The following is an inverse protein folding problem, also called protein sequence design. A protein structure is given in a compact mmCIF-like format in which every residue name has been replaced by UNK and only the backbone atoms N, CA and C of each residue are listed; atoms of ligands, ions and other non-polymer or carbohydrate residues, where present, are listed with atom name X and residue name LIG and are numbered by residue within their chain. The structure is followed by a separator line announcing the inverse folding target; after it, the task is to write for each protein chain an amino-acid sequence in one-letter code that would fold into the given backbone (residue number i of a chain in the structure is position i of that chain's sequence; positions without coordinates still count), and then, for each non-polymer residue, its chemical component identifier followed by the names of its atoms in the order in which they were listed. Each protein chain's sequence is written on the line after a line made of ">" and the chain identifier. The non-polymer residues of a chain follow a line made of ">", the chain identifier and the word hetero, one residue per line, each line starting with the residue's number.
data_IF_950624641983
#
_entry.id   IF_950624641983
#
_cell.length_a   1.000
_cell.length_b   1.000
_cell.length_c   1.000
_cell.angle_alpha   90.00
_cell.angle_beta   90.00
_cell.angle_gamma   90.00
#
_symmetry.space_group_name_H-M   'P 1'
#
loop_
_entity.id
_entity.type
_entity.pdbx_description
1 polymer ?
#
# COMPACT_ATOMS: atom_id res chain seq x y z
N UNK A 1 -7.43 -16.77 -1.03
CA UNK A 1 -8.13 -17.95 -1.64
C UNK A 1 -7.92 -18.65 -0.77
N UNK A 2 -8.59 -19.73 0.03
CA UNK A 2 -9.27 -21.11 0.19
C UNK A 2 -9.49 -21.86 -0.99
N UNK A 3 -8.82 -22.85 -1.59
CA UNK A 3 -8.79 -23.76 -2.67
C UNK A 3 -9.77 -24.93 -1.60
N UNK A 4 -11.21 -25.19 -2.66
CA UNK A 4 -12.18 -25.83 -1.57
C UNK A 4 -11.91 -26.82 -2.38
N UNK A 5 -12.41 -28.38 -1.74
CA UNK A 5 -11.86 -29.54 -2.19
C UNK A 5 -12.12 -30.04 -3.66
N UNK A 6 -13.52 -29.38 -4.19
CA UNK A 6 -13.86 -29.56 -5.78
C UNK A 6 -12.78 -28.70 -6.41
N UNK A 7 -11.91 -27.83 -6.30
CA UNK A 7 -11.03 -26.75 -7.08
C UNK A 7 -9.37 -27.88 -6.86
N UNK A 8 -9.13 -28.74 -6.42
CA UNK A 8 -7.92 -29.42 -6.30
C UNK A 8 -7.78 -29.77 -7.58
N UNK A 9 -8.22 -30.29 -8.58
CA UNK A 9 -8.05 -30.97 -9.81
C UNK A 9 -7.03 -29.14 -10.47
N UNK A 10 -7.63 -28.14 -10.24
CA UNK A 10 -7.66 -26.99 -11.21
C UNK A 10 -6.18 -26.61 -10.43
N UNK A 11 -6.01 -26.83 -9.00
CA UNK A 11 -4.84 -26.24 -8.57
C UNK A 11 -3.57 -26.98 -8.67
N UNK A 12 -4.02 -28.59 -9.05
CA UNK A 12 -2.94 -29.33 -8.96
C UNK A 12 -2.35 -29.09 -10.77
N UNK A 13 -3.49 -28.34 -11.85
CA UNK A 13 -2.61 -27.86 -13.14
C UNK A 13 -2.20 -26.63 -12.88
N UNK A 14 -1.93 -26.18 -11.69
CA UNK A 14 -0.96 -24.96 -11.35
C UNK A 14 -2.18 -23.74 -11.25
N UNK A 15 -3.41 -23.58 -11.27
CA UNK A 15 -4.81 -22.38 -11.03
C UNK A 15 -4.43 -22.38 -9.70
N UNK A 16 -3.88 -21.12 -9.48
CA UNK A 16 -3.91 -20.37 -7.78
C UNK A 16 -5.49 -19.97 -7.19
N UNK A 17 -6.38 -19.47 -7.94
CA UNK A 17 -7.16 -19.15 -7.89
C UNK A 17 -8.87 -19.80 -8.30
N UNK A 18 -9.53 -19.36 -7.39
CA UNK A 18 -10.98 -20.15 -7.56
C UNK A 18 -11.35 -19.43 -8.72
N UNK A 19 -11.86 -20.15 -9.88
CA UNK A 19 -12.58 -19.90 -10.83
C UNK A 19 -14.09 -18.66 -11.01
N UNK A 20 -15.03 -19.53 -9.66
CA UNK A 20 -15.95 -18.71 -9.07
C UNK A 20 -15.69 -17.38 -8.81
N UNK A 21 -14.55 -17.27 -7.86
CA UNK A 21 -14.46 -16.12 -7.44
C UNK A 21 -13.76 -15.13 -8.32
N UNK A 22 -12.77 -15.72 -9.28
CA UNK A 22 -12.34 -14.89 -10.75
C UNK A 22 -13.75 -14.39 -11.22
N UNK A 23 -14.93 -15.04 -11.30
CA UNK A 23 -15.59 -14.46 -12.23
C UNK A 23 -16.17 -13.06 -11.51
N UNK A 24 -16.33 -13.32 -10.25
CA UNK A 24 -17.00 -12.28 -9.32
C UNK A 24 -16.00 -11.04 -9.35
N UNK A 25 -14.67 -11.06 -10.29
CA UNK A 25 -14.11 -9.33 -9.78
C UNK A 25 -14.11 -9.65 -11.25
N UNK A 26 -13.81 -10.31 -11.99
CA UNK A 26 -13.09 -10.08 -13.83
C UNK A 26 -13.82 -8.48 -13.96
N UNK A 27 -14.72 -8.33 -14.02
CA UNK A 27 -15.53 -7.14 -14.24
C UNK A 27 -14.80 -5.52 -13.70
N UNK A 28 -14.08 -5.73 -12.61
CA UNK A 28 -13.64 -4.62 -11.70
C UNK A 28 -12.64 -4.10 -12.70
N UNK A 29 -12.47 -2.80 -12.62
CA UNK A 29 -11.39 -1.84 -13.36
C UNK A 29 -10.31 -1.87 -12.39
N UNK A 30 -10.23 -1.97 -10.90
CA UNK A 30 -8.86 -1.77 -9.88
C UNK A 30 -10.15 -2.80 -9.02
N UNK A 31 -8.66 -3.59 -8.09
CA UNK A 31 -8.29 -4.37 -6.91
C UNK A 31 -8.20 -3.67 -6.05
N UNK A 32 -9.01 -3.07 -5.19
CA UNK A 32 -8.02 -2.88 -3.98
C UNK A 32 -7.38 -3.92 -2.84
N UNK A 33 -6.35 -4.07 -2.53
CA UNK A 33 -5.41 -5.33 -1.55
C UNK A 33 -5.43 -4.81 -0.12
N UNK A 34 -6.10 -4.05 0.36
CA UNK A 34 -5.60 -3.07 2.10
C UNK A 34 -5.94 -4.73 2.77
N UNK A 35 -7.00 -5.23 2.77
CA UNK A 35 -7.22 -6.62 3.70
C UNK A 35 -6.59 -7.69 3.44
N UNK A 36 -5.54 -8.03 2.28
CA UNK A 36 -5.07 -8.79 1.88
C UNK A 36 -3.32 -8.49 2.65
N UNK A 37 -3.47 -7.23 2.78
CA UNK A 37 -2.11 -6.97 3.15
C UNK A 37 -2.20 -6.61 5.34
N UNK A 38 -3.25 -6.75 5.64
CA UNK A 38 -3.71 -6.99 6.94
C UNK A 38 -3.03 -5.23 7.42
N UNK A 39 -2.99 -4.02 6.48
CA UNK A 39 -2.91 -2.89 6.71
C UNK A 39 -3.29 -2.10 7.69
N UNK A 40 -4.85 -2.03 7.99
CA UNK A 40 -5.66 -1.53 9.41
C UNK A 40 -4.71 -2.34 11.00
N UNK A 41 -4.00 -3.64 10.51
CA UNK A 41 -4.08 -4.44 12.05
C UNK A 41 -2.72 -5.40 12.11
N UNK A 42 -1.85 -4.54 10.98
CA UNK A 42 -0.45 -5.48 11.66
C UNK A 42 0.29 -5.45 12.22
N UNK A 43 0.44 -6.06 12.88
CA UNK A 43 1.13 -6.29 14.42
C UNK A 43 2.57 -7.13 14.30
N UNK A 44 2.76 -7.47 12.48
CA UNK A 44 4.62 -7.97 12.35
C UNK A 44 5.39 -7.06 12.07
N UNK A 45 6.48 -7.61 11.79
CA UNK A 45 7.81 -7.02 11.38
C UNK A 45 7.50 -6.02 9.82
N UNK A 46 7.54 -5.26 9.66
CA UNK A 46 7.70 -4.43 8.37
C UNK A 46 8.53 -4.51 7.87
N UNK A 47 9.80 -5.59 8.05
CA UNK A 47 11.40 -5.77 7.10
C UNK A 47 10.79 -6.59 5.72
N UNK A 48 11.12 -6.10 4.53
CA UNK A 48 10.80 -6.77 3.58
C UNK A 48 11.19 -8.52 3.26
N UNK A 49 12.03 -8.87 4.30
CA UNK A 49 12.39 -9.98 4.15
C UNK A 49 11.40 -10.76 5.09
N UNK A 50 10.36 -10.61 5.87
CA UNK A 50 9.60 -11.25 6.40
C UNK A 50 8.07 -10.96 6.13
N UNK A 51 8.00 -10.73 5.06
CA UNK A 51 6.81 -10.21 3.90
C UNK A 51 6.57 -11.99 3.84
N UNK A 52 5.25 -12.54 3.93
CA UNK A 52 4.65 -13.86 3.47
C UNK A 52 4.90 -14.15 1.90
N UNK A 53 5.60 -15.48 1.95
CA UNK A 53 6.31 -15.73 0.21
C UNK A 53 5.53 -17.16 -0.24
N UNK A 54 5.26 -17.46 -1.28
CA UNK A 54 4.18 -17.88 -2.14
C UNK A 54 4.25 -19.13 -1.60
N UNK A 55 5.27 -20.30 -0.75
CA UNK A 55 5.33 -20.74 -0.50
C UNK A 55 4.88 -20.95 1.19
N UNK A 56 4.28 -20.42 1.37
CA UNK A 56 3.60 -20.41 2.78
C UNK A 56 2.81 -21.53 2.35
N UNK A 57 1.99 -22.42 3.20
CA UNK A 57 0.82 -23.22 3.76
C UNK A 57 -0.10 -22.68 4.22
N UNK A 58 -0.29 -21.10 4.32
CA UNK A 58 -1.72 -20.11 5.00
C UNK A 58 -1.26 -18.75 4.70
N UNK A 59 -1.84 -17.72 4.26
CA UNK A 59 -2.00 -16.51 4.15
C UNK A 59 -2.47 -15.79 5.10
N UNK A 60 -3.15 -16.64 6.57
CA UNK A 60 -3.63 -16.34 7.59
C UNK A 60 -2.95 -15.49 8.71
N UNK A 61 -1.43 -15.51 8.74
CA UNK A 61 -0.58 -14.79 9.50
C UNK A 61 -0.53 -13.33 8.99
N UNK A 62 0.17 -12.43 10.19
CA UNK A 62 0.18 -11.46 10.48
C UNK A 62 0.33 -10.46 8.98
N UNK A 63 1.45 -11.02 8.19
CA UNK A 63 2.30 -10.48 6.75
C UNK A 63 1.13 -10.35 5.63
N UNK A 64 -0.06 -11.37 6.11
CA UNK A 64 -1.37 -11.40 4.84
C UNK A 64 -0.73 -12.30 3.88
N UNK A 65 -0.94 -12.20 2.35
CA UNK A 65 -1.19 -12.80 1.28
C UNK A 65 0.10 -12.17 0.37
N UNK A 66 0.87 -12.90 -0.14
CA UNK A 66 2.02 -12.96 -1.11
C UNK A 66 1.72 -11.25 -2.00
N UNK A 67 2.60 -10.50 -2.24
CA UNK A 67 2.40 -9.49 -3.37
C UNK A 67 2.25 -10.25 -4.37
N UNK A 68 3.16 -11.11 -4.60
CA UNK A 68 2.80 -12.35 -6.02
C UNK A 68 1.18 -12.42 -6.26
N UNK A 69 0.71 -12.64 -5.44
CA UNK A 69 -0.34 -13.12 -5.90
C UNK A 69 -2.03 -11.93 -6.38
N UNK A 70 -1.19 -10.39 -5.80
CA UNK A 70 -2.19 -9.55 -6.15
C UNK A 70 -1.37 -9.33 -7.56
N UNK A 71 -0.78 -9.19 -8.10
CA UNK A 71 0.20 -8.82 -9.57
C UNK A 71 -0.77 -9.92 -10.71
N UNK A 72 -0.43 -11.37 -9.81
CA UNK A 72 -0.81 -12.65 -10.71
C UNK A 72 -2.33 -12.31 -10.96
N UNK A 73 -3.15 -11.66 -10.28
CA UNK A 73 -4.97 -11.71 -10.14
C UNK A 73 -4.98 -10.73 -10.64
N UNK A 74 -4.44 -9.56 -11.04
CA UNK A 74 -4.88 -8.25 -11.32
C UNK A 74 -4.46 -8.55 -13.05
N UNK A 75 -3.26 -9.26 -13.21
CA UNK A 75 -2.66 -9.49 -14.90
C UNK A 75 -4.16 -10.43 -15.34
N UNK A 76 -4.46 -11.00 -14.66
CA UNK A 76 -5.27 -12.55 -14.96
C UNK A 76 -6.46 -12.23 -15.43
N UNK A 77 -7.30 -11.35 -14.84
CA UNK A 77 -8.62 -10.21 -14.94
C UNK A 77 -8.73 -9.21 -15.52
N UNK A 78 -7.65 -8.39 -15.96
CA UNK A 78 -7.55 -7.62 -16.29
C UNK A 78 -7.27 -6.38 -15.79
N UNK A 79 -7.30 -6.04 -14.45
CA UNK A 79 -8.02 -5.12 -13.54
C UNK A 79 -6.34 -4.11 -13.21
N UNK A 80 -6.04 -3.18 -12.61
CA UNK A 80 -5.59 -2.60 -12.09
C UNK A 80 -5.25 -2.59 -10.69
N UNK A 81 -4.30 -2.94 -9.88
CA UNK A 81 -3.69 -2.98 -8.28
C UNK A 81 -4.05 -1.77 -7.49
N UNK A 82 -4.19 -1.71 -6.52
CA UNK A 82 -4.57 -0.47 -5.73
C UNK A 82 -3.88 -1.48 -4.49
N UNK A 83 -2.70 -0.82 -4.65
CA UNK A 83 -1.62 -1.37 -3.04
C UNK A 83 -1.70 -0.45 -1.95
N UNK A 84 -1.42 -1.11 -0.65
CA UNK A 84 -1.63 -0.25 0.55
C UNK A 84 -0.67 -0.78 1.20
N UNK A 85 0.74 0.24 1.56
CA UNK A 85 1.80 -0.01 2.06
C UNK A 85 1.83 -0.06 3.08
N UNK A 86 2.49 -0.50 3.80
CA UNK A 86 2.48 -0.68 5.63
C UNK A 86 2.81 0.34 6.28
N UNK A 87 2.28 0.90 7.28
CA UNK A 87 2.91 2.17 8.04
C UNK A 87 4.32 2.15 8.01
N UNK A 88 4.69 1.34 9.08
CA UNK A 88 5.96 1.05 9.49
C UNK A 88 6.59 0.29 8.07
N UNK A 89 6.56 0.46 7.03
CA UNK A 89 7.70 0.14 5.83
C UNK A 89 8.86 0.77 5.53
N UNK A 90 10.00 0.30 5.77
CA UNK A 90 11.20 1.36 5.57
C UNK A 90 11.27 1.39 3.83
N UNK A 91 12.11 2.20 3.47
CA UNK A 91 12.51 2.17 2.31
C UNK A 91 13.38 1.04 1.34
N UNK A 92 13.92 0.43 2.26
CA UNK A 92 14.36 -0.94 1.54
C UNK A 92 12.92 -2.11 1.11
N UNK A 93 11.92 -1.91 1.96
CA UNK A 93 10.51 -2.50 1.48
C UNK A 93 9.80 -1.73 0.65
N UNK A 94 10.03 -0.66 0.53
CA UNK A 94 9.16 0.64 -0.58
C UNK A 94 9.91 0.38 -2.15
N UNK A 95 11.43 0.30 -2.35
CA UNK A 95 12.04 -0.08 -3.01
C UNK A 95 11.65 -1.05 -4.15
N UNK A 96 12.12 -2.73 -2.65
CA UNK A 96 11.76 -3.82 -3.34
C UNK A 96 10.39 -3.82 -3.64
N UNK A 97 9.58 -3.29 -3.19
CA UNK A 97 7.64 -3.81 -3.52
C UNK A 97 7.77 -2.80 -4.98
N UNK A 98 8.24 -2.16 -5.08
CA UNK A 98 8.10 -1.07 -5.90
C UNK A 98 8.85 -2.09 -7.46
N UNK A 99 10.13 -2.76 -7.06
CA UNK A 99 10.94 -3.43 -8.13
C UNK A 99 10.19 -4.40 -8.56
N UNK A 100 9.58 -4.93 -7.57
CA UNK A 100 9.03 -6.31 -7.89
C UNK A 100 7.37 -6.18 -8.85
N UNK A 101 6.54 -4.71 -8.43
CA UNK A 101 5.49 -4.38 -9.12
C UNK A 101 6.22 -4.35 -10.26
N UNK A 102 6.98 -3.66 -10.55
CA UNK A 102 6.80 -3.64 -11.98
C UNK A 102 7.52 -4.23 -12.95
N UNK A 103 8.35 -5.09 -12.47
CA UNK A 103 8.73 -6.80 -13.35
C UNK A 103 7.71 -7.41 -13.48
N UNK A 104 6.50 -7.57 -12.64
CA UNK A 104 5.36 -9.22 -12.28
C UNK A 104 4.38 -7.98 -12.97
N UNK A 105 3.87 -6.65 -13.15
CA UNK A 105 2.68 -6.28 -13.63
C UNK A 105 2.63 -6.29 -14.63
N UNK A 106 1.93 -6.62 -15.25
CA UNK A 106 1.37 -6.44 -16.91
C UNK A 106 1.72 -5.31 -17.58
N UNK A 107 2.47 -4.75 -18.63
CA UNK A 107 2.61 -3.73 -19.42
C UNK A 107 1.26 -2.03 -19.74
N UNK A 108 0.24 -3.66 -20.16
CA UNK A 108 -0.85 -2.78 -20.25
C UNK A 108 -1.84 -2.14 -18.51
N UNK A 109 -1.17 -2.58 -17.52
CA UNK A 109 -1.82 -2.22 -16.23
C UNK A 109 -1.26 -1.05 -15.73
N UNK A 110 -2.04 -0.44 -15.04
CA UNK A 110 -1.38 0.83 -14.22
C UNK A 110 -1.19 0.17 -12.17
N UNK A 111 -0.90 0.99 -11.84
CA UNK A 111 -1.08 0.31 -10.44
C UNK A 111 -1.21 1.90 -9.25
N UNK A 112 -2.05 1.46 -8.38
CA UNK A 112 -2.35 2.63 -7.45
C UNK A 112 -1.74 2.48 -5.93
N UNK A 113 -0.79 3.68 -5.94
CA UNK A 113 -0.35 3.20 -4.41
C UNK A 113 -0.31 4.24 -3.28
N UNK A 114 -1.05 3.99 -2.39
CA UNK A 114 -0.96 4.50 -1.03
C UNK A 114 -0.42 3.95 0.37
N UNK A 115 -0.35 5.03 1.37
CA UNK A 115 0.67 4.49 2.24
C UNK A 115 -0.39 4.28 3.29
N UNK A 116 -0.47 2.92 3.96
CA UNK A 116 -1.16 2.71 4.57
C UNK A 116 -2.58 3.01 4.64
N UNK A 117 -4.09 3.03 5.57
CA UNK A 117 -5.06 2.70 5.40
C UNK A 117 -5.72 3.73 6.76
N UNK A 118 -6.44 4.55 6.52
CA UNK A 118 -7.63 5.23 7.69
C UNK A 118 -6.53 5.77 9.02
N UNK A 119 -5.45 6.79 8.12
CA UNK A 119 -4.50 7.41 9.73
C UNK A 119 -5.07 8.60 10.49
N UNK A 120 -6.25 8.61 10.27
CA UNK A 120 -7.23 10.04 11.05
C UNK A 120 -8.12 9.09 12.13
N UNK A 121 -8.12 7.57 12.23
CA UNK A 121 -8.53 6.74 13.18
C UNK A 121 -7.79 6.98 14.39
N UNK A 122 -8.18 7.17 15.46
CA UNK A 122 -7.50 7.50 17.04
C UNK A 122 -7.31 6.79 17.99
N UNK A 123 -8.58 5.72 17.40
CA UNK A 123 -8.90 5.29 18.43
C UNK A 123 -9.00 3.54 18.93
N UNK A 124 -8.36 2.97 17.77
CA UNK A 124 -7.55 2.03 18.16
C UNK A 124 -6.94 1.11 16.84
N UNK A 125 -6.85 1.63 15.75
CA UNK A 125 -6.07 1.53 14.63
C UNK A 125 -4.33 1.59 14.54
N UNK A 126 -3.66 0.53 14.71
CA UNK A 126 -1.90 0.49 14.89
C UNK A 126 -1.81 1.87 13.47
N UNK A 127 -2.63 1.90 12.37
CA UNK A 127 -1.81 3.15 11.60
C UNK A 127 -1.79 4.27 12.17
N UNK A 128 -3.07 4.73 12.65
CA UNK A 128 -2.97 6.13 12.94
C UNK A 128 -2.39 6.29 14.52
N UNK A 129 -1.87 5.56 15.14
CA UNK A 129 -0.91 5.28 16.43
C UNK A 129 0.02 5.72 15.57
N UNK A 130 0.83 4.84 14.58
CA UNK A 130 2.21 4.83 14.12
C UNK A 130 2.61 6.35 13.57
N UNK A 131 1.41 7.11 12.78
CA UNK A 131 1.41 8.27 12.44
C UNK A 131 1.49 9.01 13.78
N UNK A 132 1.12 9.09 14.38
CA UNK A 132 0.76 10.13 15.92
C UNK A 132 2.27 9.82 16.71
N UNK A 133 3.42 9.13 16.74
CA UNK A 133 4.22 8.69 17.10
C UNK A 133 5.36 9.25 16.66
N UNK A 134 5.25 9.11 15.13
CA UNK A 134 6.26 9.24 14.50
C UNK A 134 6.17 10.73 14.35
N UNK A 135 4.67 11.72 14.25
CA UNK A 135 4.79 13.04 14.69
C UNK A 135 5.45 13.83 16.30
N UNK A 136 4.95 12.55 16.86
CA UNK A 136 5.95 13.12 18.39
C UNK A 136 7.67 13.12 17.60
N UNK A 137 8.19 12.27 17.13
CA UNK A 137 9.36 11.83 16.95
C UNK A 137 9.77 12.88 16.06
N UNK A 138 9.03 13.16 15.35
CA UNK A 138 9.53 14.51 14.19
C UNK A 138 9.39 15.97 14.44
N UNK A 139 8.34 16.20 15.06
CA UNK A 139 7.56 17.61 15.62
C UNK A 139 7.23 17.52 17.03
N UNK A 140 7.49 17.17 18.09
CA UNK A 140 7.27 17.24 19.53
C UNK A 140 6.16 17.05 19.59
N UNK A 141 4.94 16.91 18.75
CA UNK A 141 3.86 17.10 19.06
C UNK A 141 2.82 15.89 18.61
N UNK A 142 1.52 15.86 19.46
CA UNK A 142 0.51 14.53 19.33
C UNK A 142 -0.44 14.96 18.93
N UNK A 143 -0.63 15.88 18.07
CA UNK A 143 -2.19 16.34 17.53
C UNK A 143 -2.38 15.68 16.39
N UNK A 144 -3.89 15.57 16.02
CA UNK A 144 -4.42 14.94 14.95
C UNK A 144 -3.37 15.57 13.67
N UNK A 145 -3.17 16.80 13.36
CA UNK A 145 -2.94 17.50 12.93
C UNK A 145 -1.43 17.10 12.21
N UNK A 146 -0.70 17.41 13.39
CA UNK A 146 1.12 16.78 13.04
C UNK A 146 0.74 15.33 12.76
N UNK A 147 0.08 15.01 13.18
CA UNK A 147 -0.26 13.24 12.56
C UNK A 147 -0.36 12.84 11.17
N UNK A 148 -1.14 14.20 10.81
CA UNK A 148 -1.66 14.04 9.17
C UNK A 148 -0.45 14.50 8.37
N UNK A 149 0.31 15.66 9.21
CA UNK A 149 1.72 16.01 8.26
C UNK A 149 2.66 15.20 8.41
N UNK A 150 2.90 14.47 9.43
CA UNK A 150 3.61 13.34 9.37
C UNK A 150 3.28 12.16 8.17
N UNK A 151 2.01 11.72 8.25
CA UNK A 151 1.50 10.77 7.34
C UNK A 151 1.99 11.71 5.86
N UNK A 152 1.51 12.33 5.42
CA UNK A 152 1.63 13.00 4.66
C UNK A 152 3.33 13.36 4.01
N UNK A 153 3.72 13.84 4.79
CA UNK A 153 5.39 13.55 4.54
C UNK A 153 5.84 12.67 4.46
N UNK A 154 5.38 11.29 5.02
CA UNK A 154 5.95 9.93 4.79
C UNK A 154 5.56 9.11 3.14
N UNK A 155 4.41 10.08 3.02
CA UNK A 155 3.66 9.32 1.78
C UNK A 155 4.40 10.09 0.60
N UNK A 156 4.94 11.27 0.43
CA UNK A 156 5.41 12.16 -0.51
C UNK A 156 7.22 11.31 -0.28
N UNK A 157 7.54 10.79 0.66
CA UNK A 157 9.14 9.94 0.67
C UNK A 157 8.99 8.60 -0.02
N UNK A 158 7.93 7.90 0.46
CA UNK A 158 8.04 6.62 -0.30
C UNK A 158 7.16 6.47 -1.81
N UNK A 159 6.63 8.29 -2.30
CA UNK A 159 6.20 8.21 -3.67
C UNK A 159 7.69 8.47 -4.19
N UNK A 160 8.45 8.92 -3.98
CA UNK A 160 9.29 9.51 -4.40
C UNK A 160 10.36 8.11 -4.59
N UNK A 161 10.59 7.52 -3.74
CA UNK A 161 10.98 6.11 -4.13
C UNK A 161 10.22 4.99 -5.06
N UNK A 162 9.01 5.18 -5.50
CA UNK A 162 8.06 4.56 -6.55
C UNK A 162 8.30 4.91 -7.67
N UNK A 163 8.74 6.56 -7.92
CA UNK A 163 8.65 6.99 -9.33
C UNK A 163 10.26 7.27 -9.19
N UNK A 164 11.17 7.00 -8.72
CA UNK A 164 12.70 6.34 -8.94
C UNK A 164 12.90 5.09 -9.60
N UNK A 165 12.06 4.03 -9.09
CA UNK A 165 11.48 2.93 -9.76
C UNK A 165 10.44 2.61 -11.34
N UNK A 166 9.70 3.18 -11.02
CA UNK A 166 8.95 3.22 -12.37
C UNK A 166 9.64 4.55 -13.30
N UNK A 167 10.42 4.27 -14.00
CA UNK A 167 10.84 5.67 -14.93
C UNK A 167 10.49 4.91 -16.57
N UNK A 168 10.72 6.74 -17.20
CA UNK A 168 10.47 5.65 -19.19
C UNK A 168 9.25 5.34 -19.19
N UNK A 169 8.61 4.56 -20.05
CA UNK A 169 7.31 4.12 -20.33
C UNK A 169 6.49 3.91 -19.23
N UNK A 170 6.88 2.98 -18.00
CA UNK A 170 6.35 3.14 -17.03
C UNK A 170 6.18 4.17 -15.75
N UNK A 171 6.42 4.99 -16.53
CA UNK A 171 5.90 6.25 -15.47
C UNK A 171 4.82 6.43 -15.34
N UNK A 172 3.55 6.91 -16.64
CA UNK A 172 2.67 6.90 -16.50
C UNK A 172 1.52 6.02 -16.11
N UNK A 173 2.00 5.05 -15.87
CA UNK A 173 1.21 3.77 -15.07
C UNK A 173 0.93 4.22 -13.58
N UNK A 174 1.97 4.48 -12.83
CA UNK A 174 2.09 4.94 -11.41
C UNK A 174 1.07 5.72 -11.43
N UNK A 175 0.48 5.79 -10.20
CA UNK A 175 -0.14 6.48 -9.50
C UNK A 175 -0.28 6.70 -8.17
N UNK A 176 -0.01 7.67 -7.69
CA UNK A 176 -0.08 7.62 -5.91
C UNK A 176 -1.24 8.44 -5.30
N UNK A 177 -1.26 7.68 -4.58
CA UNK A 177 -2.48 8.01 -3.91
C UNK A 177 -2.58 8.82 -2.40
N UNK A 178 -2.94 9.88 -1.91
CA UNK A 178 -3.03 10.20 -0.28
C UNK A 178 -4.48 9.95 -0.33
N UNK A 179 -4.68 9.25 1.07
CA UNK A 179 -5.88 9.19 1.58
C UNK A 179 -6.18 10.25 2.54
N UNK A 180 -7.68 10.91 2.53
CA UNK A 180 -8.47 11.97 3.88
C UNK A 180 -9.63 10.80 3.70
N UNK A 181 -9.77 11.94 5.32
CA UNK A 181 -11.17 11.99 5.38
C UNK A 181 -12.66 12.83 5.14
N UNK A 182 -13.47 12.34 4.18
CA UNK A 182 -14.56 13.38 3.88
C UNK A 182 -15.08 13.78 4.83
N UNK A 183 -15.16 13.26 5.87
CA UNK A 183 -16.14 13.32 7.54
C UNK A 183 -15.21 15.13 8.15
N UNK A 184 -13.77 15.57 7.79
CA UNK A 184 -13.15 16.33 8.09
C UNK A 184 -12.44 16.67 7.32
N UNK A 185 -12.53 17.53 6.10
CA UNK A 185 -11.84 17.86 4.95
C UNK A 185 -10.52 18.73 5.45
N UNK A 186 -10.65 19.45 6.93
CA UNK A 186 -9.45 20.55 7.08
C UNK A 186 -8.65 19.49 6.88
N UNK A 187 -8.32 18.42 7.11
CA UNK A 187 -6.78 17.28 7.52
C UNK A 187 -6.47 17.30 5.99
N UNK A 188 -6.92 17.06 5.14
CA UNK A 188 -6.53 17.31 3.59
C UNK A 188 -5.51 18.24 3.56
N UNK A 189 -5.84 19.65 4.07
CA UNK A 189 -4.62 20.53 3.84
C UNK A 189 -3.05 20.16 4.52
N UNK A 190 -3.62 19.48 6.00
CA UNK A 190 -2.37 18.88 6.30
C UNK A 190 -1.36 17.84 5.99
N UNK A 191 -2.50 17.31 5.32
CA UNK A 191 -1.37 15.94 4.64
C UNK A 191 -1.10 16.45 3.34
N UNK A 192 -1.64 17.50 2.58
CA UNK A 192 -1.12 17.85 1.33
C UNK A 192 -0.06 18.91 1.79
N UNK A 193 0.09 19.64 2.13
CA UNK A 193 0.74 20.66 2.37
C UNK A 193 1.63 20.69 3.36
N UNK A 194 1.69 19.72 4.58
CA UNK A 194 2.53 19.19 5.28
C UNK A 194 3.98 20.40 6.07
N UNK A 195 3.43 21.17 6.53
CA UNK A 195 4.08 22.58 6.38
C UNK A 195 5.41 22.31 7.59
N UNK A 196 5.17 21.38 8.32
CA UNK A 196 6.29 21.27 9.37
C UNK A 196 7.23 20.25 9.10
N UNK A 197 6.79 19.17 8.06
CA UNK A 197 7.83 18.61 7.54
C UNK A 197 8.28 18.88 6.18
N UNK A 198 7.79 19.85 5.64
CA UNK A 198 8.56 20.94 4.19
C UNK A 198 9.79 21.91 4.88
N UNK A 199 9.05 22.34 6.03
CA UNK A 199 9.99 23.41 6.89
C UNK A 199 11.58 22.55 7.41
N UNK A 200 11.17 21.27 7.88
CA UNK A 200 12.58 20.23 8.32
C UNK A 200 13.44 20.02 7.73
N UNK A 201 13.39 20.45 6.68
CA UNK A 201 14.85 19.76 5.43
C UNK A 201 14.71 20.71 4.61
N UNK A 202 15.58 21.71 4.06
CA UNK A 202 15.79 22.61 3.03
C UNK A 202 15.35 21.44 1.52
N UNK A 203 14.87 21.68 0.69
CA UNK A 203 14.65 21.23 -0.87
C UNK A 203 13.76 20.30 -0.90
N UNK A 204 12.28 20.35 0.35
CA UNK A 204 11.28 19.14 0.27
C UNK A 204 10.10 19.97 -0.56
N UNK A 205 9.01 19.45 -0.91
CA UNK A 205 7.99 20.23 -1.66
C UNK A 205 7.02 19.48 -1.32
N UNK A 206 5.97 20.48 -0.87
CA UNK A 206 4.62 19.57 -0.47
C UNK A 206 4.08 18.41 -1.12
N UNK A 207 3.12 17.36 -0.16
CA UNK A 207 3.40 16.07 -0.66
C UNK A 207 2.01 16.50 -2.24
N UNK A 208 1.32 17.51 -2.25
CA UNK A 208 0.49 17.56 -3.40
C UNK A 208 1.10 17.86 -4.33
N UNK A 209 2.53 18.74 -4.39
CA UNK A 209 2.92 18.68 -5.76
C UNK A 209 3.94 17.77 -6.23
N UNK A 210 3.82 16.35 -5.56
CA UNK A 210 4.60 14.75 -6.24
C UNK A 210 3.84 13.74 -6.54
#
# INVERSE_FOLDING_TARGET
>A
AMVKHDHLTNYAAGEVFDPLWLDVIRNNRVLRFGDWQRVDRYTGSAAWADRTLVNRITYDGAAGVPFEHWFAVCNLVGADPWINILSPADDTYCTNLAAMARAQLGPSRRIYVELSNKTWDSTNWVTANYFRDLAVAQFGDNSVEASMEAYGGRSAEVFAIWRAEWTGVDAVRLRTVLQGWTGVAYHDSYIMDAPRWVAAQSGRVAPWTL
#
